data_IF_012263280728
#
_entry.id   IF_012263280728
#
_cell.length_a   1.000
_cell.length_b   1.000
_cell.length_c   1.000
_cell.angle_alpha   90.00
_cell.angle_beta   90.00
_cell.angle_gamma   90.00
#
_symmetry.space_group_name_H-M   'P 1'
#
loop_
_entity.id
_entity.type
_entity.pdbx_description
1 polymer ?
#
# COMPACT_ATOMS: atom_id res chain seq x y z
N UNK A 1 13.12 -8.06 -0.64
CA UNK A 1 12.69 -6.74 -0.54
C UNK A 1 11.37 -7.05 -0.82
N UNK A 2 11.06 -6.19 0.27
CA UNK A 2 9.36 -6.14 0.33
C UNK A 2 8.85 -4.65 -0.23
N UNK A 3 8.34 -4.55 -1.56
CA UNK A 3 7.00 -3.54 -2.09
C UNK A 3 6.54 -3.24 -1.65
N UNK A 4 5.82 -1.67 -1.65
CA UNK A 4 4.76 -1.43 -1.21
C UNK A 4 3.43 -2.33 -2.32
N UNK A 5 2.37 -2.45 -2.14
CA UNK A 5 1.09 -3.32 -2.69
C UNK A 5 0.81 -2.44 -4.07
N UNK A 6 0.43 -1.23 -3.58
CA UNK A 6 -0.47 -0.03 -4.18
C UNK A 6 0.22 0.27 -5.51
N UNK A 7 -0.37 0.44 -6.46
CA UNK A 7 -0.07 -0.12 -7.77
C UNK A 7 0.86 1.86 -7.85
N UNK A 8 1.55 1.72 -9.28
CA UNK A 8 2.33 2.84 -9.33
C UNK A 8 3.15 2.90 -7.99
N UNK A 9 3.43 2.73 -6.82
CA UNK A 9 4.24 2.93 -5.70
C UNK A 9 5.13 2.32 -6.05
N UNK A 10 6.30 3.58 -5.84
CA UNK A 10 7.66 3.17 -5.96
C UNK A 10 8.45 2.13 -4.75
N UNK A 11 7.52 2.64 -3.86
CA UNK A 11 7.89 2.61 -2.50
C UNK A 11 8.53 0.77 -2.04
N UNK A 12 10.10 0.80 -1.35
CA UNK A 12 10.74 -0.65 -1.97
C UNK A 12 11.40 -0.94 -2.59
N UNK A 13 11.34 -0.41 -4.28
CA UNK A 13 11.78 -0.59 -5.14
C UNK A 13 13.47 0.23 -4.99
N UNK A 14 14.31 -0.79 -5.58
CA UNK A 14 15.98 -0.26 -5.65
C UNK A 14 16.19 1.22 -6.26
N UNK A 15 15.62 1.57 -6.94
CA UNK A 15 15.40 2.96 -7.56
C UNK A 15 15.04 4.07 -6.42
N UNK A 16 14.08 3.31 -5.22
CA UNK A 16 13.77 4.81 -4.78
C UNK A 16 14.61 4.47 -3.50
N UNK A 17 15.53 6.05 -3.55
CA UNK A 17 16.44 6.64 -2.22
C UNK A 17 16.26 6.30 -1.54
N UNK A 18 14.78 6.63 -1.46
CA UNK A 18 13.48 7.06 -0.02
C UNK A 18 13.61 6.38 0.80
N UNK A 19 13.55 5.58 2.07
CA UNK A 19 13.12 4.68 2.78
C UNK A 19 11.36 5.21 3.99
N UNK A 20 10.61 4.51 2.94
CA UNK A 20 9.12 4.40 4.41
C UNK A 20 9.45 3.09 5.14
N UNK A 21 8.16 3.63 6.00
CA UNK A 21 7.96 2.64 6.37
C UNK A 21 6.59 1.36 6.18
N UNK A 22 7.13 0.28 6.20
CA UNK A 22 6.22 -0.61 5.60
C UNK A 22 4.90 -1.14 6.47
N UNK A 23 3.66 -0.77 6.75
CA UNK A 23 2.83 -1.47 7.66
C UNK A 23 2.07 -3.07 6.63
N UNK A 24 1.89 -4.04 7.81
CA UNK A 24 1.07 -5.09 7.29
C UNK A 24 -0.41 -4.90 7.25
N UNK A 25 -1.08 -5.82 6.49
CA UNK A 25 -2.55 -5.39 6.71
C UNK A 25 -3.08 -5.80 8.16
N UNK A 26 -3.58 -5.73 8.82
CA UNK A 26 -4.39 -6.27 9.91
C UNK A 26 -4.81 -7.72 9.78
N UNK A 27 -4.58 -8.52 10.80
CA UNK A 27 -4.91 -10.00 10.77
C UNK A 27 -6.31 -10.34 10.73
N UNK A 28 -7.06 -9.16 11.11
CA UNK A 28 -8.98 -9.30 10.86
C UNK A 28 -9.21 -9.51 9.48
N UNK A 29 -9.94 -10.13 9.27
CA UNK A 29 -10.60 -10.70 8.21
C UNK A 29 -11.64 -9.11 7.42
N UNK A 30 -12.19 -8.54 8.25
CA UNK A 30 -12.48 -7.38 8.06
C UNK A 30 -11.73 -6.23 8.00
N UNK A 31 -10.51 -5.89 8.68
CA UNK A 31 -9.66 -4.99 8.06
C UNK A 31 -8.73 -5.34 6.70
N UNK A 32 -8.76 -6.55 6.78
CA UNK A 32 -7.93 -7.26 5.96
C UNK A 32 -8.93 -7.19 4.57
N UNK A 33 -10.04 -7.17 4.49
CA UNK A 33 -11.39 -6.82 3.61
C UNK A 33 -10.91 -5.37 3.05
N UNK A 34 -11.36 -4.21 4.38
CA UNK A 34 -11.14 -2.90 3.86
C UNK A 34 -10.03 -2.19 3.37
N UNK A 35 -8.81 -2.75 3.41
CA UNK A 35 -7.51 -2.81 2.66
C UNK A 35 -8.03 -3.08 1.26
N UNK A 36 -8.41 -4.28 1.06
CA UNK A 36 -8.57 -5.13 -0.43
C UNK A 36 -9.68 -4.06 -0.98
N UNK A 37 -10.64 -3.45 -0.51
CA UNK A 37 -11.46 -2.51 -1.29
C UNK A 37 -10.58 -1.56 -1.77
N UNK A 38 -10.10 -0.56 -0.38
CA UNK A 38 -9.77 0.32 -0.37
C UNK A 38 -8.43 0.47 -1.76
N UNK A 39 -7.29 -0.99 -1.67
CA UNK A 39 -6.53 -0.90 -2.60
C UNK A 39 -6.96 -1.85 -3.78
N UNK A 40 -8.00 -1.62 -4.58
CA UNK A 40 -8.90 -2.77 -5.30
C UNK A 40 -7.52 -2.57 -6.91
N UNK A 41 -6.65 -3.67 -6.66
CA UNK A 41 -6.01 -4.13 -8.00
C UNK A 41 -6.83 -5.34 -9.05
N UNK A 42 -7.15 -5.33 -10.00
CA UNK A 42 -7.48 -5.94 -11.10
C UNK A 42 -6.59 -7.42 -11.50
N UNK A 43 -5.20 -7.20 -10.82
CA UNK A 43 -4.17 -8.27 -11.10
C UNK A 43 -4.13 -9.17 -10.08
N UNK A 44 -3.88 -8.55 -8.73
CA UNK A 44 -3.75 -9.29 -7.65
C UNK A 44 -4.90 -9.10 -6.51
N UNK A 45 -5.00 -10.08 -5.74
CA UNK A 45 -5.72 -9.60 -3.96
C UNK A 45 -4.76 -9.34 -3.25
N UNK A 46 -4.79 -8.45 -2.64
CA UNK A 46 -4.00 -8.20 -1.14
C UNK A 46 -4.20 -9.65 0.19
N UNK A 47 -3.02 -10.06 -0.41
CA UNK A 47 -2.55 -10.86 0.74
C UNK A 47 -1.79 -10.23 2.65
N UNK A 48 -1.78 -11.32 3.27
CA UNK A 48 -1.69 -10.98 4.94
C UNK A 48 0.00 -10.78 5.09
N UNK A 49 0.93 -10.98 3.89
CA UNK A 49 1.44 -10.92 3.53
C UNK A 49 2.43 -9.68 2.81
N UNK A 50 1.83 -9.17 2.42
CA UNK A 50 1.78 -7.75 1.24
C UNK A 50 2.37 -6.78 2.64
N UNK A 51 2.71 -5.60 2.19
CA UNK A 51 2.59 -4.31 2.64
C UNK A 51 2.28 -3.02 1.86
N UNK A 52 1.89 -1.95 2.85
CA UNK A 52 1.96 -1.20 2.14
C UNK A 52 2.51 0.15 2.80
N UNK A 53 2.78 1.14 2.08
CA UNK A 53 3.84 2.10 3.09
C UNK A 53 3.19 3.66 3.30
N UNK A 54 3.76 4.08 4.29
CA UNK A 54 3.32 4.98 5.07
C UNK A 54 2.32 5.88 4.37
N UNK A 55 3.15 6.96 3.36
CA UNK A 55 2.58 7.25 2.02
C UNK A 55 1.33 7.47 2.22
N UNK A 56 0.86 6.14 2.02
CA UNK A 56 -0.67 5.92 1.80
C UNK A 56 -1.85 6.06 3.21
N UNK A 57 -0.90 5.80 4.27
CA UNK A 57 -1.74 6.21 5.57
C UNK A 57 -1.62 7.96 6.13
N UNK A 58 -0.97 8.71 5.45
CA UNK A 58 -0.98 10.35 6.21
C UNK A 58 -2.12 11.03 5.44
N UNK A 59 -2.95 11.21 6.19
CA UNK A 59 -4.23 11.57 6.40
C UNK A 59 -4.86 12.96 5.56
N UNK A 60 -4.95 13.14 4.75
CA UNK A 60 -5.71 14.02 3.95
C UNK A 60 -6.62 12.90 2.32
N UNK A 61 -8.07 13.01 2.49
CA UNK A 61 -8.26 12.66 1.91
C UNK A 61 -8.08 13.50 0.40
N UNK A 62 -7.55 13.68 -0.71
CA UNK A 62 -7.64 14.57 -2.07
C UNK A 62 -7.92 13.40 -3.23
N UNK A 63 -8.89 13.10 -4.02
CA UNK A 63 -8.91 12.16 -4.62
C UNK A 63 -8.44 12.45 -5.67
N UNK A 64 -7.59 11.17 -6.10
CA UNK A 64 -7.57 10.82 -7.34
C UNK A 64 -5.88 11.66 -7.85
N UNK A 65 -4.90 11.55 -7.54
CA UNK A 65 -3.60 11.64 -8.46
C UNK A 65 -2.33 11.36 -7.67
N UNK A 66 -1.58 10.85 -8.52
CA UNK A 66 -0.12 10.84 -8.24
C UNK A 66 0.61 11.52 -7.25
N UNK A 67 1.55 11.19 -7.10
CA UNK A 67 3.06 11.90 -6.29
C UNK A 67 2.24 12.91 -5.10
N UNK A 68 2.87 12.36 -3.54
CA UNK A 68 4.14 13.26 -2.87
C UNK A 68 4.88 12.17 -2.75
#
# INVERSE_FOLDING_TARGET
MVKCFVPLCNSGYKSCGMKYSLFKPPNDEAGLEAWRQAIARKDRVLQKNDRVCERHFCTTFHSQDLEC
#
